data_IF_356476934934
#
_entry.id   IF_356476934934
#
_cell.length_a   1.000
_cell.length_b   1.000
_cell.length_c   1.000
_cell.angle_alpha   90.00
_cell.angle_beta   90.00
_cell.angle_gamma   90.00
#
_symmetry.space_group_name_H-M   'P 1'
#
loop_
_entity.id
_entity.type
_entity.pdbx_description
1 polymer ?
#
# COMPACT_ATOMS: atom_id res chain seq x y z
N UNK A 1 14.93 -25.70 11.37
CA UNK A 1 14.92 -24.73 10.79
C UNK A 1 13.89 -23.27 11.13
N UNK A 2 14.38 -22.65 12.17
CA UNK A 2 13.70 -22.12 13.13
C UNK A 2 12.82 -20.96 12.44
N UNK A 3 11.61 -21.08 11.81
CA UNK A 3 10.78 -19.96 11.88
C UNK A 3 10.95 -19.34 12.67
N UNK A 4 11.31 -17.97 12.54
CA UNK A 4 11.33 -16.75 12.97
C UNK A 4 9.54 -16.46 13.08
N UNK A 5 8.98 -17.12 14.41
CA UNK A 5 7.90 -16.62 14.56
C UNK A 5 7.63 -15.47 14.50
N UNK A 6 7.05 -14.34 13.64
CA UNK A 6 6.53 -12.96 14.25
C UNK A 6 6.36 -12.75 15.53
N UNK A 7 6.56 -12.02 15.72
CA UNK A 7 5.77 -11.05 17.33
C UNK A 7 4.42 -11.50 16.90
N UNK A 8 3.25 -11.90 17.47
CA UNK A 8 2.32 -12.39 17.62
C UNK A 8 1.58 -11.47 17.19
N UNK A 9 1.06 -10.61 15.55
CA UNK A 9 0.47 -9.57 15.11
C UNK A 9 -1.26 -10.00 15.14
N UNK A 10 -1.63 -9.09 15.88
CA UNK A 10 -3.03 -9.01 16.64
C UNK A 10 -3.94 -7.69 15.87
N UNK A 11 -4.87 -8.36 14.59
CA UNK A 11 -5.70 -7.10 14.02
C UNK A 11 -6.34 -6.22 15.36
N UNK A 12 -6.57 -7.01 16.35
CA UNK A 12 -7.21 -6.61 17.48
C UNK A 12 -6.78 -5.23 17.59
N UNK A 13 -4.91 -5.09 17.56
CA UNK A 13 -3.95 -3.95 18.51
C UNK A 13 -3.64 -2.85 17.36
N UNK A 14 -4.14 -3.05 16.04
CA UNK A 14 -4.35 -1.86 15.19
C UNK A 14 -4.73 -0.82 16.34
N UNK A 15 -3.82 0.65 15.85
CA UNK A 15 -4.13 1.95 16.89
C UNK A 15 -3.24 1.69 18.13
N UNK A 16 -3.57 0.48 18.81
CA UNK A 16 -2.68 0.84 20.34
C UNK A 16 -1.10 0.08 19.74
N UNK A 17 -0.61 -1.04 19.61
CA UNK A 17 0.69 -1.07 19.25
C UNK A 17 1.37 -0.57 17.78
N UNK A 18 0.30 -0.85 16.48
CA UNK A 18 0.77 -0.46 15.50
C UNK A 18 -0.49 0.55 14.78
N UNK A 19 -0.22 0.90 13.73
CA UNK A 19 -1.31 1.49 12.91
C UNK A 19 -1.10 0.41 10.71
N UNK A 20 -1.95 -0.17 11.05
CA UNK A 20 -1.95 -1.02 9.72
C UNK A 20 -2.45 0.07 8.41
N UNK A 21 -1.72 0.32 7.52
CA UNK A 21 -2.11 0.71 6.01
C UNK A 21 -2.84 -0.11 5.21
N UNK A 22 -3.30 -0.93 5.34
CA UNK A 22 -3.72 -2.02 4.56
C UNK A 22 -5.44 -2.21 4.39
N UNK A 23 -5.67 -2.91 3.59
CA UNK A 23 -7.68 -3.06 3.46
C UNK A 23 -7.89 -3.42 5.25
N UNK A 24 -7.36 -3.89 5.69
CA UNK A 24 -8.07 -4.45 6.82
C UNK A 24 -7.59 -3.26 8.07
N UNK A 25 -7.07 -2.47 8.08
CA UNK A 25 -6.92 -1.40 9.16
C UNK A 25 -8.34 -0.71 10.14
N UNK A 26 -7.98 -0.85 11.20
CA UNK A 26 -9.08 -0.55 12.49
C UNK A 26 -8.81 1.21 12.29
N UNK A 27 -7.90 1.83 11.69
CA UNK A 27 -7.97 3.23 12.45
C UNK A 27 -8.23 3.91 11.25
N UNK A 28 -8.55 4.99 11.65
CA UNK A 28 -8.87 6.22 10.43
C UNK A 28 -7.81 6.67 9.21
N UNK A 29 -6.84 6.74 9.98
CA UNK A 29 -5.20 7.05 9.25
C UNK A 29 -5.14 5.64 8.70
N UNK A 30 -5.24 4.53 9.01
CA UNK A 30 -4.29 2.98 8.11
C UNK A 30 -5.49 3.32 7.21
N UNK A 31 -7.00 3.14 6.84
CA UNK A 31 -7.58 3.31 6.24
C UNK A 31 -8.29 4.69 5.14
N UNK A 32 -7.38 5.66 5.71
CA UNK A 32 -7.10 6.41 4.51
C UNK A 32 -5.58 6.58 3.89
N UNK A 33 -4.44 5.60 4.52
CA UNK A 33 -3.60 5.64 4.10
C UNK A 33 -3.44 4.48 2.85
N UNK A 34 -4.49 3.58 2.91
CA UNK A 34 -4.53 2.59 1.89
C UNK A 34 -4.86 3.14 0.38
N UNK A 35 -4.34 2.41 -0.58
CA UNK A 35 -4.07 2.81 -2.26
C UNK A 35 -5.71 2.71 -2.11
N UNK A 36 -6.57 1.77 -1.94
CA UNK A 36 -8.00 1.59 -2.29
C UNK A 36 -8.72 2.44 -1.79
N UNK A 37 -8.47 3.03 -1.04
CA UNK A 37 -9.27 4.45 -0.47
C UNK A 37 -9.66 5.17 -1.18
N UNK A 38 -10.98 5.95 -0.95
CA UNK A 38 -11.41 6.73 -1.68
C UNK A 38 -10.90 8.19 -1.35
N UNK A 39 -9.75 8.83 -1.48
CA UNK A 39 -9.45 10.06 -1.14
C UNK A 39 -9.06 10.52 -2.65
N UNK A 40 -9.71 11.45 -3.08
CA UNK A 40 -9.71 12.05 -4.16
C UNK A 40 -8.37 12.84 -4.54
N UNK A 41 -7.91 12.92 -5.55
CA UNK A 41 -6.36 13.88 -5.68
C UNK A 41 -5.86 14.44 -7.25
N UNK A 42 -5.31 15.05 -7.42
CA UNK A 42 -4.55 15.55 -8.70
C UNK A 42 -3.63 15.13 -9.08
N UNK A 43 -3.42 14.85 -10.00
CA UNK A 43 -2.41 14.60 -10.79
C UNK A 43 -2.06 15.69 -11.86
N UNK A 44 -0.84 16.31 -11.59
CA UNK A 44 -0.49 17.59 -12.19
C UNK A 44 -0.50 16.87 -13.78
N UNK A 45 0.28 16.02 -14.67
CA UNK A 45 -0.17 15.53 -15.99
C UNK A 45 -1.22 14.73 -16.03
N UNK A 46 -1.60 14.13 -15.74
CA UNK A 46 -2.75 12.96 -15.35
C UNK A 46 -4.24 13.54 -15.13
N UNK A 47 -4.38 14.52 -14.42
CA UNK A 47 -5.60 14.79 -14.32
C UNK A 47 -6.23 14.38 -12.86
N UNK A 48 -7.06 14.03 -12.42
CA UNK A 48 -7.85 13.79 -10.82
C UNK A 48 -8.54 12.36 -11.29
N UNK A 49 -8.07 11.54 -10.05
CA UNK A 49 -8.32 10.19 -9.37
C UNK A 49 -9.21 10.45 -8.11
N UNK A 50 -10.04 9.32 -8.15
CA UNK A 50 -10.95 8.79 -6.69
C UNK A 50 -9.76 8.24 -5.58
N UNK A 51 -8.78 7.31 -5.88
CA UNK A 51 -8.07 6.50 -5.76
C UNK A 51 -6.54 6.62 -6.30
N UNK A 52 -5.72 6.18 -5.10
CA UNK A 52 -4.04 5.50 -5.65
C UNK A 52 -4.23 4.39 -6.63
N UNK A 53 -5.30 3.54 -6.42
CA UNK A 53 -5.67 2.32 -7.07
C UNK A 53 -6.40 2.48 -8.70
N UNK A 54 -7.19 3.45 -8.51
CA UNK A 54 -7.76 3.83 -10.14
C UNK A 54 -6.45 4.79 -11.05
N UNK A 55 -5.71 5.10 -10.33
CA UNK A 55 -5.00 5.68 -10.97
C UNK A 55 -3.76 4.93 -11.47
N UNK A 56 -3.44 3.50 -10.80
CA UNK A 56 -2.54 2.34 -11.13
C UNK A 56 -3.22 1.81 -12.44
N UNK A 57 -4.56 1.26 -12.26
CA UNK A 57 -5.10 0.73 -13.06
C UNK A 57 -5.37 1.33 -14.36
N UNK A 58 -5.27 2.91 -14.51
CA UNK A 58 -5.69 3.53 -15.04
C UNK A 58 -3.95 3.64 -15.93
N UNK A 59 -2.97 3.61 -15.28
CA UNK A 59 -1.76 3.90 -16.03
C UNK A 59 -1.39 2.41 -16.99
N UNK A 60 -1.96 1.37 -17.12
CA UNK A 60 -1.80 0.57 -17.68
C UNK A 60 -2.57 -0.16 -18.42
N UNK A 61 -4.34 0.41 -18.18
CA UNK A 61 -5.35 0.24 -19.12
C UNK A 61 -5.50 1.34 -20.09
N UNK A 62 -5.52 2.54 -19.93
CA UNK A 62 -5.65 3.48 -20.22
C UNK A 62 -7.12 4.14 -20.58
N UNK A 63 -7.88 3.51 -20.36
CA UNK A 63 -9.64 3.95 -20.39
C UNK A 63 -10.15 4.83 -19.10
N UNK A 64 -10.24 6.19 -19.69
CA UNK A 64 -10.48 7.08 -18.55
C UNK A 64 -11.65 7.21 -17.43
N UNK A 65 -12.49 6.07 -18.17
CA UNK A 65 -13.54 6.01 -16.37
C UNK A 65 -12.80 5.11 -15.33
N UNK A 66 -12.03 4.81 -16.03
CA UNK A 66 -11.06 4.16 -14.30
C UNK A 66 -10.71 5.18 -13.55
N UNK A 67 -10.56 6.78 -13.64
CA UNK A 67 -10.15 7.84 -13.16
C UNK A 67 -10.96 7.81 -11.77
N UNK A 68 -12.50 7.43 -11.79
CA UNK A 68 -13.30 7.33 -10.90
C UNK A 68 -13.62 6.10 -9.44
N UNK A 69 -12.62 5.36 -10.20
CA UNK A 69 -12.49 4.09 -9.50
C UNK A 69 -11.71 4.05 -8.27
N UNK A 70 -12.56 3.74 -7.21
CA UNK A 70 -11.87 2.98 -5.86
C UNK A 70 -11.74 1.92 -5.36
N UNK A 71 -11.40 1.09 -4.37
CA UNK A 71 -11.79 0.39 -3.81
C UNK A 71 -11.58 -1.21 -4.28
N UNK A 72 -12.44 -2.25 -4.28
CA UNK A 72 -12.91 -3.29 -4.87
C UNK A 72 -12.82 -3.32 -6.78
N UNK A 73 -13.43 -2.31 -6.68
CA UNK A 73 -14.13 -2.16 -8.37
C UNK A 73 -12.85 -1.48 -9.44
N UNK A 74 -11.90 -1.26 -8.86
CA UNK A 74 -10.28 -0.90 -8.97
C UNK A 74 -9.60 -2.78 -9.63
N UNK A 75 -10.03 -3.09 -9.05
CA UNK A 75 -8.91 -4.66 -8.71
C UNK A 75 -9.99 -5.63 -9.62
N UNK A 76 -11.46 -5.00 -9.91
CA UNK A 76 -12.10 -6.10 -11.03
C UNK A 76 -11.96 -5.72 -12.15
N UNK A 77 -11.79 -4.12 -12.17
CA UNK A 77 -11.35 -3.75 -14.01
C UNK A 77 -9.99 -4.15 -14.18
N UNK A 78 -9.51 -4.34 -13.48
CA UNK A 78 -8.04 -4.47 -14.24
C UNK A 78 -7.77 -5.80 -14.26
N UNK A 79 -9.07 -6.60 -13.47
CA UNK A 79 -8.90 -7.89 -14.29
C UNK A 79 -9.17 -8.09 -15.64
N UNK A 80 -11.07 -7.26 -15.99
CA UNK A 80 -11.46 -7.46 -16.94
C UNK A 80 -10.74 -6.87 -18.29
N UNK A 81 -10.09 -5.50 -18.08
CA UNK A 81 -9.59 -5.03 -19.16
C UNK A 81 -7.97 -5.13 -19.84
N UNK A 82 -7.68 -5.55 -21.00
CA UNK A 82 -5.93 -5.83 -21.09
C UNK A 82 -5.46 -4.55 -21.06
N UNK A 83 -4.23 -4.59 -20.51
CA UNK A 83 -2.96 -4.23 -20.20
C UNK A 83 -2.54 -3.47 -21.45
N UNK A 84 -2.41 -1.93 -22.18
CA UNK A 84 -2.43 -1.34 -22.89
C UNK A 84 -0.58 -0.74 -23.53
N UNK A 85 -0.66 -0.49 -21.67
CA UNK A 85 1.13 -0.13 -21.12
C UNK A 85 1.56 -0.65 -20.32
N UNK A 86 2.91 -1.39 -20.43
CA UNK A 86 3.97 -2.19 -19.47
C UNK A 86 4.90 -0.58 -18.93
N UNK A 87 5.21 -0.96 -17.69
CA UNK A 87 6.00 -0.09 -17.19
C UNK A 87 7.57 -1.70 -16.29
N UNK A 88 8.35 -0.72 -16.08
CA UNK A 88 9.51 -1.69 -15.68
C UNK A 88 8.72 -1.66 -13.93
N UNK A 89 8.85 -2.75 -12.65
CA UNK A 89 8.76 -2.24 -11.81
C UNK A 89 9.18 -0.99 -10.88
N UNK A 90 10.16 -0.16 -11.29
CA UNK A 90 10.29 0.49 -10.57
C UNK A 90 10.30 2.05 -11.16
N UNK A 91 9.55 1.68 -12.28
CA UNK A 91 9.00 2.86 -12.87
C UNK A 91 7.67 2.94 -12.06
N UNK A 92 6.84 1.61 -12.18
CA UNK A 92 5.48 1.07 -11.45
C UNK A 92 5.57 1.92 -10.28
N UNK A 93 6.64 1.18 -9.36
CA UNK A 93 6.76 1.74 -7.88
C UNK A 93 6.60 3.66 -7.57
N UNK A 94 7.61 3.97 -8.52
CA UNK A 94 7.64 5.54 -8.36
C UNK A 94 6.27 6.06 -9.10
N UNK A 95 5.42 5.31 -9.48
CA UNK A 95 4.01 6.27 -9.92
C UNK A 95 3.20 5.85 -8.98
N UNK A 96 3.50 4.75 -7.98
CA UNK A 96 2.59 4.08 -6.60
C UNK A 96 3.00 5.64 -5.79
N UNK A 97 4.29 5.79 -5.74
CA UNK A 97 4.74 6.43 -4.58
C UNK A 97 4.20 8.39 -4.72
N UNK A 98 4.50 8.33 -5.85
CA UNK A 98 3.88 9.78 -6.43
C UNK A 98 3.10 10.30 -6.62
N UNK A 99 1.43 9.28 -6.70
CA UNK A 99 0.34 9.27 -6.71
C UNK A 99 0.04 9.41 -4.89
N UNK A 100 0.59 8.39 -4.04
CA UNK A 100 0.60 8.49 -2.69
C UNK A 100 0.79 9.44 -1.47
N UNK A 101 2.14 10.28 -2.31
CA UNK A 101 2.27 11.59 -1.98
C UNK A 101 1.25 12.72 -2.32
N UNK A 102 0.49 12.59 -3.59
CA UNK A 102 -0.14 13.82 -4.04
C UNK A 102 -1.46 13.41 -3.07
N UNK A 103 -2.08 12.12 -2.60
CA UNK A 103 -3.10 12.18 -1.96
C UNK A 103 -3.07 12.44 -0.30
N UNK A 104 -1.93 12.26 0.53
CA UNK A 104 -1.53 12.61 1.77
C UNK A 104 -1.67 14.43 1.59
N UNK A 105 -0.74 14.60 0.44
CA UNK A 105 -0.87 16.18 0.18
C UNK A 105 -2.33 16.63 -0.09
N UNK A 106 -2.98 16.63 -0.85
CA UNK A 106 -4.52 16.65 -1.04
C UNK A 106 -5.38 16.84 0.36
N UNK A 107 -5.46 16.07 0.92
CA UNK A 107 -5.80 15.74 2.52
C UNK A 107 -5.11 16.07 3.97
N UNK A 108 -5.82 17.53 4.13
CA UNK A 108 -4.92 17.99 5.43
C UNK A 108 -5.29 17.02 7.19
N UNK A 109 -6.48 16.50 7.19
CA UNK A 109 -6.86 15.56 7.81
C UNK A 109 -5.90 14.04 7.65
N UNK A 110 -5.85 13.80 6.55
CA UNK A 110 -4.67 12.56 6.43
C UNK A 110 -3.09 12.75 7.06
N UNK A 111 -2.62 14.44 6.78
CA UNK A 111 -1.01 14.15 6.42
C UNK A 111 -0.71 15.04 7.99
N UNK A 112 -2.20 15.76 8.61
CA UNK A 112 -1.87 15.67 10.11
C UNK A 112 -1.87 14.71 11.05
N UNK A 113 -2.90 13.67 10.64
CA UNK A 113 -2.94 12.66 11.78
C UNK A 113 -1.71 11.46 10.79
N UNK A 114 -0.92 11.62 10.15
CA UNK A 114 0.16 10.56 9.95
C UNK A 114 1.57 11.27 10.52
N UNK A 115 1.94 12.97 10.85
CA UNK A 115 2.96 13.61 11.30
C UNK A 115 2.78 13.29 12.54
N UNK A 116 1.20 13.45 13.25
CA UNK A 116 1.39 13.34 14.71
C UNK A 116 1.11 12.08 15.14
N UNK A 117 1.07 10.77 14.28
CA UNK A 117 1.33 9.71 14.64
C UNK A 117 2.88 9.24 15.10
N UNK A 118 3.01 8.58 16.68
CA UNK A 118 4.52 8.09 16.97
C UNK A 118 4.24 6.40 16.72
N UNK A 119 3.24 5.67 16.46
CA UNK A 119 3.04 4.25 16.71
C UNK A 119 3.54 4.08 15.36
N UNK A 120 4.50 2.75 15.05
CA UNK A 120 4.84 2.20 13.94
C UNK A 120 3.84 1.84 12.91
N UNK A 121 3.97 2.00 11.69
CA UNK A 121 3.35 1.59 10.38
C UNK A 121 3.30 0.53 10.32
N UNK A 122 2.55 -0.30 9.85
CA UNK A 122 2.33 -1.79 9.35
C UNK A 122 1.78 -1.95 8.27
N UNK A 123 1.83 -3.00 7.13
CA UNK A 123 1.30 -3.27 6.08
C UNK A 123 0.94 -4.58 6.03
N UNK A 124 -0.44 -5.60 6.50
CA UNK A 124 -1.03 -6.76 6.69
C UNK A 124 -1.98 -6.87 6.09
N UNK A 125 -2.34 -8.08 5.59
CA UNK A 125 -3.70 -8.65 5.12
C UNK A 125 -4.36 -9.82 6.19
N UNK A 126 -5.71 -9.80 6.43
CA UNK A 126 -6.58 -10.75 7.21
C UNK A 126 -7.08 -11.65 6.23
N UNK A 127 -6.73 -12.55 6.47
CA UNK A 127 -7.82 -13.48 5.76
C UNK A 127 -8.40 -14.77 7.01
N UNK A 128 -9.74 -14.63 6.34
CA UNK A 128 -10.87 -15.46 7.06
C UNK A 128 -10.70 -17.12 6.19
N UNK A 129 -10.62 -17.93 6.90
CA UNK A 129 -10.42 -18.92 6.43
C UNK A 129 -10.68 -20.57 7.55
N UNK A 130 -12.16 -20.79 6.68
CA UNK A 130 -12.71 -21.89 8.07
C UNK A 130 -13.22 -21.72 9.42
N UNK A 131 -13.25 -20.00 10.19
CA UNK A 131 -13.13 -19.61 10.77
C UNK A 131 -11.83 -19.18 11.61
N UNK A 132 -10.72 -19.81 10.90
CA UNK A 132 -9.28 -19.05 11.49
C UNK A 132 -9.12 -17.95 11.15
N UNK A 133 -8.59 -16.86 11.88
CA UNK A 133 -8.11 -16.11 11.36
C UNK A 133 -6.06 -16.18 10.88
N UNK A 134 -6.33 -15.73 9.52
CA UNK A 134 -4.77 -15.62 9.84
C UNK A 134 -4.19 -14.51 9.29
N UNK A 135 -3.22 -13.96 9.59
CA UNK A 135 -2.48 -12.58 9.05
C UNK A 135 -1.54 -12.72 7.91
N UNK A 136 -1.14 -12.13 7.23
CA UNK A 136 -0.05 -11.96 6.02
C UNK A 136 -0.06 -10.89 5.87
N UNK A 137 1.70 -10.92 5.80
CA UNK A 137 2.12 -9.55 5.40
C UNK A 137 2.05 -9.06 3.46
N UNK A 138 1.42 -7.70 3.60
CA UNK A 138 0.76 -7.35 2.34
C UNK A 138 2.02 -7.78 1.02
N UNK A 139 1.51 -7.77 -0.09
CA UNK A 139 2.39 -8.42 -0.37
C UNK A 139 3.02 -7.29 -1.58
N UNK A 140 2.88 -5.83 -1.57
CA UNK A 140 3.06 -4.70 -1.89
C UNK A 140 3.54 -3.86 -0.84
N UNK A 141 3.64 -4.73 0.93
CA UNK A 141 3.08 -3.99 1.39
C UNK A 141 4.76 -3.34 2.30
N UNK A 142 5.74 -3.74 1.53
CA UNK A 142 7.20 -3.19 2.16
C UNK A 142 7.26 -1.90 1.09
N UNK A 143 7.00 -1.80 0.51
CA UNK A 143 7.44 -0.38 -0.28
C UNK A 143 6.46 1.10 -0.24
N UNK A 144 5.07 0.15 -0.11
CA UNK A 144 4.61 1.43 0.15
C UNK A 144 4.74 2.45 1.94
N UNK A 145 4.72 0.48 2.83
CA UNK A 145 5.19 1.22 3.98
C UNK A 145 6.91 2.23 4.03
N UNK A 146 7.82 1.22 3.27
CA UNK A 146 8.47 2.40 3.16
C UNK A 146 8.86 3.78 2.88
N UNK A 147 7.86 4.13 1.68
CA UNK A 147 7.71 5.33 1.21
C UNK A 147 6.93 6.45 2.20
N UNK A 148 6.04 5.66 3.17
CA UNK A 148 5.32 6.67 3.50
C UNK A 148 5.77 6.74 4.97
N UNK A 149 6.63 5.98 5.48
CA UNK A 149 7.60 6.21 6.39
C UNK A 149 8.84 7.11 6.01
N UNK A 150 9.41 6.99 5.28
CA UNK A 150 10.39 8.16 4.80
C UNK A 150 9.53 9.37 4.84
N UNK A 151 8.39 9.33 4.23
CA UNK A 151 7.62 10.86 4.32
C UNK A 151 7.41 11.43 5.83
N UNK A 152 7.02 10.72 6.40
CA UNK A 152 6.52 10.81 8.30
C UNK A 152 7.60 11.43 8.40
N UNK A 153 8.61 10.42 8.89
CA UNK A 153 10.16 10.72 9.56
C UNK A 153 10.35 12.09 9.29
N UNK A 154 10.60 12.97 7.96
CA UNK A 154 10.95 14.24 7.40
C UNK A 154 9.70 15.10 8.85
N UNK A 155 9.10 14.84 9.20
CA UNK A 155 8.09 15.58 10.23
C UNK A 155 7.92 15.70 11.34
N UNK A 156 8.87 14.07 11.61
CA UNK A 156 8.23 13.41 13.02
C UNK A 156 9.47 13.16 13.65
N UNK A 157 10.12 13.13 14.59
CA UNK A 157 11.29 12.92 14.81
C UNK A 157 11.30 11.59 15.71
N UNK A 158 10.16 11.01 16.31
CA UNK A 158 9.66 10.34 17.82
C UNK A 158 8.75 9.35 16.90
N UNK A 159 8.70 9.28 15.50
CA UNK A 159 8.34 8.69 15.29
C UNK A 159 8.56 7.02 15.17
N UNK A 160 7.96 5.55 15.87
CA UNK A 160 8.63 4.76 15.98
C UNK A 160 8.18 3.98 14.44
N UNK A 161 9.61 3.36 13.91
CA UNK A 161 10.22 3.06 12.43
C UNK A 161 10.63 1.61 12.28
N UNK A 162 10.50 0.79 14.01
CA UNK A 162 11.25 -0.27 13.74
C UNK A 162 10.48 -1.49 13.38
N UNK A 163 9.84 -1.51 12.40
CA UNK A 163 9.11 -2.50 11.93
C UNK A 163 9.45 -2.38 9.81
N UNK A 164 10.61 -0.91 9.61
CA UNK A 164 11.48 -1.27 8.67
C UNK A 164 12.31 -1.97 8.36
N UNK A 165 12.71 -2.19 9.75
CA UNK A 165 14.30 -3.43 9.50
C UNK A 165 13.84 -4.42 9.12
N UNK A 166 12.48 -5.43 9.72
CA UNK A 166 11.83 -6.57 9.62
C UNK A 166 11.14 -6.26 7.59
N UNK A 167 11.02 -5.15 7.15
CA UNK A 167 10.83 -5.08 5.86
C UNK A 167 11.95 -5.05 5.03
N UNK A 168 13.01 -4.18 5.54
CA UNK A 168 13.96 -4.29 4.25
C UNK A 168 14.79 -5.56 4.15
N UNK A 169 15.07 -6.42 5.33
CA UNK A 169 15.80 -7.69 5.34
C UNK A 169 15.02 -8.38 4.41
N UNK A 170 13.51 -8.87 4.48
CA UNK A 170 13.05 -9.67 3.67
C UNK A 170 12.78 -8.56 2.02
N UNK A 171 12.89 -7.57 2.20
CA UNK A 171 13.59 -6.97 0.75
C UNK A 171 14.40 -7.41 -0.05
N UNK A 172 15.88 -7.69 0.93
CA UNK A 172 17.17 -8.29 0.42
C UNK A 172 16.63 -9.67 -0.26
N UNK A 173 16.13 -10.16 0.33
CA UNK A 173 15.37 -11.61 0.41
C UNK A 173 14.49 -11.61 -1.55
N UNK A 174 13.55 -10.49 -1.31
CA UNK A 174 12.42 -10.89 -1.99
C UNK A 174 13.13 -10.05 -3.65
N UNK A 175 14.85 -9.47 -3.59
CA UNK A 175 15.20 -9.09 -4.48
C UNK A 175 15.89 -10.18 -5.47
N UNK A 176 15.62 -11.59 -4.87
CA UNK A 176 16.17 -12.60 -5.05
C UNK A 176 15.21 -13.42 -6.07
N UNK A 177 13.82 -13.42 -5.34
CA UNK A 177 12.21 -13.75 -5.95
C UNK A 177 11.54 -12.38 -6.78
N UNK A 178 12.14 -11.43 -7.44
CA UNK A 178 11.62 -10.77 -8.12
C UNK A 178 12.17 -10.62 -9.37
N UNK A 179 13.33 -11.62 -9.89
CA UNK A 179 13.38 -12.34 -10.80
C UNK A 179 12.75 -13.61 -11.48
N UNK A 180 11.61 -14.20 -10.31
CA UNK A 180 10.35 -14.59 -10.48
C UNK A 180 8.88 -14.11 -10.47
N UNK A 181 9.16 -12.47 -10.73
CA UNK A 181 8.00 -12.02 -11.56
C UNK A 181 7.78 -11.95 -13.28
N UNK A 182 7.98 -14.02 -13.37
CA UNK A 182 7.56 -14.07 -14.93
C UNK A 182 5.57 -14.31 -13.99
N UNK A 183 4.85 -13.89 -14.01
CA UNK A 183 3.58 -14.01 -14.20
C UNK A 183 3.23 -14.60 -14.90
N UNK A 184 3.19 -16.15 -14.73
CA UNK A 184 2.78 -17.41 -15.46
C UNK A 184 1.46 -17.25 -15.94
N UNK A 185 1.70 -16.72 -17.36
CA UNK A 185 0.47 -17.09 -18.38
C UNK A 185 0.79 -18.30 -18.70
N UNK A 186 0.98 -19.70 -17.98
CA UNK A 186 0.66 -20.68 -19.15
C UNK A 186 -0.41 -21.10 -19.57
N UNK A 187 -0.51 -21.44 -21.03
CA UNK A 187 -1.41 -21.79 -21.79
C UNK A 187 -2.94 -22.57 -21.61
#
# INVERSE_FOLDING_TARGET
MNMTKLTTLFPEDDGVTHINIGRAAQTQLGRDLDIYAHRPFQHPQHGQFASVAGYLVWLTRQVESIREVHGFDAVKIAKELPVMKHFTPERFQAQINAATALKIAAHADISKALYASTLPLMHYEVLKQDGQTTVQMGSNGPHALLFIEGLRREKNCDADMHNIHKSSERFAEVRHLTDDYDIGLRH
#
